data_IF_923369039236
#
_entry.id   IF_923369039236
#
_cell.length_a   1.000
_cell.length_b   1.000
_cell.length_c   1.000
_cell.angle_alpha   90.00
_cell.angle_beta   90.00
_cell.angle_gamma   90.00
#
_symmetry.space_group_name_H-M   'P 1'
#
loop_
_entity.id
_entity.type
_entity.pdbx_description
1 polymer ?
#
# COMPACT_ATOMS: atom_id res chain seq x y z
N UNK A 1 23.60 7.31 2.32
CA UNK A 1 22.44 7.88 2.32
C UNK A 1 21.48 7.42 1.79
N UNK A 2 20.31 7.44 2.85
CA UNK A 2 19.12 6.61 2.29
C UNK A 2 18.44 6.61 0.71
N UNK A 3 19.02 7.54 -0.19
CA UNK A 3 18.69 7.62 -1.74
C UNK A 3 19.76 6.61 -2.35
N UNK A 4 20.71 6.57 -1.72
CA UNK A 4 21.26 4.82 -1.96
C UNK A 4 21.01 3.80 -1.85
N UNK A 5 20.80 3.72 -0.55
CA UNK A 5 19.90 2.71 -0.36
C UNK A 5 18.42 2.21 -0.70
N UNK A 6 17.68 3.45 -1.30
CA UNK A 6 16.09 2.83 -2.41
C UNK A 6 17.43 2.75 -3.29
N UNK A 7 17.86 3.20 -4.03
CA UNK A 7 18.74 2.69 -5.45
C UNK A 7 19.17 1.72 -4.99
N UNK A 8 19.45 0.90 -4.45
CA UNK A 8 19.50 -0.33 -4.32
C UNK A 8 18.55 -1.36 -4.26
N UNK A 9 17.87 -0.94 -3.47
CA UNK A 9 16.42 -1.91 -3.55
C UNK A 9 15.39 -1.88 -4.72
N UNK A 10 15.31 -0.49 -5.58
CA UNK A 10 15.01 -0.57 -6.87
C UNK A 10 15.66 -1.69 -8.01
N UNK A 11 16.73 -1.49 -7.60
CA UNK A 11 17.19 -2.16 -8.65
C UNK A 11 17.47 -3.71 -8.23
N UNK A 12 17.58 -3.99 -7.09
CA UNK A 12 17.03 -5.44 -6.70
C UNK A 12 15.11 -6.01 -7.28
N UNK A 13 14.29 -4.67 -7.18
CA UNK A 13 13.33 -4.87 -7.33
C UNK A 13 13.18 -5.24 -9.24
N UNK A 14 13.88 -4.59 -9.48
CA UNK A 14 13.04 -4.09 -11.17
C UNK A 14 13.26 -6.04 -11.61
N UNK A 15 14.60 -7.03 -11.28
CA UNK A 15 14.34 -8.39 -12.11
C UNK A 15 13.02 -8.83 -11.57
N UNK A 16 12.51 -8.99 -9.91
CA UNK A 16 11.75 -9.48 -9.51
C UNK A 16 10.15 -8.95 -10.26
N UNK A 17 10.17 -7.94 -10.33
CA UNK A 17 8.65 -7.30 -11.36
C UNK A 17 8.95 -7.77 -12.69
N UNK A 18 9.86 -7.78 -13.39
CA UNK A 18 9.78 -8.67 -14.53
C UNK A 18 9.48 -9.69 -14.69
N UNK A 19 9.97 -10.31 -13.90
CA UNK A 19 9.90 -11.93 -13.57
C UNK A 19 7.95 -11.91 -13.20
N UNK A 20 7.91 -11.14 -12.28
CA UNK A 20 6.03 -11.29 -11.86
C UNK A 20 5.14 -11.15 -13.19
N UNK A 21 6.27 -9.95 -14.13
CA UNK A 21 5.32 -9.90 -15.41
C UNK A 21 4.88 -10.35 -16.07
N UNK A 22 5.78 -11.96 -15.92
CA UNK A 22 5.81 -12.57 -17.14
C UNK A 22 6.95 -12.48 -18.56
N UNK A 23 7.97 -11.70 -17.91
CA UNK A 23 9.24 -11.24 -18.38
C UNK A 23 10.57 -11.69 -18.65
N UNK A 24 11.01 -12.50 -19.56
CA UNK A 24 12.43 -13.25 -18.98
C UNK A 24 13.35 -12.28 -18.45
N UNK A 25 13.60 -11.28 -18.04
CA UNK A 25 14.89 -10.43 -17.91
C UNK A 25 14.24 -8.85 -17.71
N UNK A 26 15.49 -7.90 -16.93
CA UNK A 26 15.45 -6.86 -17.21
C UNK A 26 16.48 -6.42 -18.22
N UNK A 27 16.05 -5.43 -19.15
CA UNK A 27 17.23 -5.15 -19.95
C UNK A 27 17.79 -3.77 -19.14
N UNK A 28 16.95 -3.34 -18.92
CA UNK A 28 17.75 -1.64 -18.08
C UNK A 28 17.19 -1.84 -16.84
N UNK A 29 18.15 -1.72 -15.78
CA UNK A 29 17.98 -1.42 -14.32
C UNK A 29 19.10 -0.32 -14.10
N UNK A 30 18.41 0.96 -13.97
CA UNK A 30 19.55 2.00 -13.47
C UNK A 30 18.67 2.44 -12.35
N UNK A 31 19.61 3.32 -11.86
CA UNK A 31 19.22 4.36 -10.54
C UNK A 31 20.30 5.39 -9.93
N UNK A 32 19.97 6.91 -10.20
CA UNK A 32 20.95 7.58 -9.96
C UNK A 32 20.51 8.44 -7.94
N UNK A 33 21.59 7.97 -7.77
CA UNK A 33 21.23 8.25 -5.85
C UNK A 33 20.70 9.78 -5.74
N UNK A 34 21.49 10.89 -7.00
CA UNK A 34 21.85 11.86 -6.51
C UNK A 34 20.54 12.71 -7.08
N UNK A 35 19.83 12.19 -8.25
CA UNK A 35 18.68 12.68 -9.01
C UNK A 35 17.06 11.46 -8.60
N UNK A 36 17.68 10.79 -7.88
CA UNK A 36 16.39 9.30 -7.62
C UNK A 36 15.64 8.82 -9.08
N UNK A 37 16.32 9.59 -10.32
CA UNK A 37 15.94 9.23 -11.45
C UNK A 37 16.41 7.05 -12.16
N UNK A 38 15.40 6.75 -12.02
CA UNK A 38 15.53 5.11 -12.15
C UNK A 38 14.76 4.91 -13.83
N UNK A 39 15.61 3.77 -13.91
CA UNK A 39 14.81 2.63 -15.40
C UNK A 39 14.99 1.58 -15.19
N UNK A 40 13.70 0.66 -15.15
CA UNK A 40 13.69 -0.50 -15.14
C UNK A 40 12.57 -0.71 -16.76
N UNK A 41 13.49 -1.51 -17.45
CA UNK A 41 12.83 -2.58 -18.88
C UNK A 41 12.82 -3.39 -18.24
N UNK A 42 12.15 -4.35 -19.11
CA UNK A 42 11.77 -5.70 -19.18
C UNK A 42 12.28 -6.19 -20.64
N UNK A 43 12.27 -6.90 -20.90
CA UNK A 43 12.69 -8.02 -22.15
C UNK A 43 11.03 -7.47 -22.87
N UNK A 44 11.13 -7.24 -24.29
CA UNK A 44 10.07 -7.26 -24.89
C UNK A 44 9.60 -5.75 -24.68
N UNK A 45 10.46 -4.43 -23.95
CA UNK A 45 10.54 -3.42 -24.34
C UNK A 45 9.44 -3.00 -23.24
N UNK A 46 8.85 -3.89 -22.41
CA UNK A 46 8.08 -3.61 -21.41
C UNK A 46 8.40 -2.48 -20.41
N UNK A 47 8.15 -1.92 -19.92
CA UNK A 47 7.93 -0.56 -18.78
C UNK A 47 7.53 -0.91 -17.76
N UNK A 48 7.05 -1.92 -16.63
CA UNK A 48 6.50 -2.01 -15.82
C UNK A 48 6.25 -0.41 -14.75
N UNK A 49 5.13 0.00 -14.39
CA UNK A 49 4.87 0.60 -13.51
C UNK A 49 5.11 0.78 -12.03
N UNK A 50 6.24 1.36 -11.87
CA UNK A 50 7.38 0.98 -10.38
C UNK A 50 6.36 1.31 -9.42
N UNK A 51 4.88 2.52 -9.61
CA UNK A 51 4.46 3.27 -8.13
C UNK A 51 3.69 2.06 -7.93
N UNK A 52 3.40 0.53 -8.59
CA UNK A 52 2.59 -0.47 -8.20
C UNK A 52 2.89 -1.72 -7.05
N UNK A 53 4.58 -1.00 -7.27
CA UNK A 53 5.34 -2.27 -6.68
C UNK A 53 5.70 -1.34 -5.19
N UNK A 54 6.15 -2.41 -4.23
CA UNK A 54 6.92 -2.24 -3.17
C UNK A 54 8.19 -2.09 -3.04
N UNK A 55 9.31 -1.12 -2.40
CA UNK A 55 10.30 -1.72 -2.35
C UNK A 55 11.04 -0.65 -3.91
N UNK A 56 10.27 0.15 -3.99
CA UNK A 56 10.71 0.84 -5.45
C UNK A 56 11.17 2.18 -4.97
N UNK A 57 12.01 3.16 -5.49
CA UNK A 57 12.30 4.57 -5.52
C UNK A 57 10.94 5.76 -5.21
N UNK A 58 9.77 5.50 -5.87
CA UNK A 58 8.45 5.83 -5.69
C UNK A 58 7.64 5.14 -4.64
N UNK A 59 7.85 4.27 -4.18
CA UNK A 59 7.63 3.65 -2.69
C UNK A 59 8.22 4.15 -1.63
N UNK A 60 9.34 5.29 -1.78
CA UNK A 60 10.43 5.49 -0.82
C UNK A 60 10.15 6.71 -0.46
N UNK A 61 10.09 7.60 -1.66
CA UNK A 61 9.60 8.81 -1.76
C UNK A 61 7.97 9.12 -1.05
N UNK A 62 7.27 7.92 -1.62
CA UNK A 62 5.93 8.09 -1.14
C UNK A 62 5.74 8.09 0.38
N UNK A 63 6.49 6.69 0.93
CA UNK A 63 6.42 6.44 2.40
C UNK A 63 7.40 8.09 3.01
N UNK A 64 8.34 8.70 2.59
CA UNK A 64 8.90 9.70 2.87
C UNK A 64 8.11 10.86 2.97
N UNK A 65 7.38 11.41 2.00
CA UNK A 65 6.45 11.92 2.22
C UNK A 65 5.18 11.63 3.00
N UNK A 66 4.75 10.52 3.56
CA UNK A 66 3.61 10.27 4.47
C UNK A 66 4.25 10.41 5.71
N UNK A 67 5.79 10.21 6.01
CA UNK A 67 5.96 10.25 7.22
C UNK A 67 6.45 11.95 7.66
N UNK A 68 6.85 12.24 6.77
CA UNK A 68 6.91 13.92 6.87
C UNK A 68 5.37 14.80 6.99
N UNK A 69 4.57 14.26 6.33
CA UNK A 69 2.94 15.09 6.20
C UNK A 69 2.58 14.56 8.45
N UNK A 70 2.77 13.12 8.33
CA UNK A 70 2.05 12.38 9.64
C UNK A 70 3.27 13.21 11.55
N UNK A 71 3.94 13.58 10.75
CA UNK A 71 5.01 14.55 11.81
C UNK A 71 4.90 15.68 11.91
N UNK A 72 4.08 16.02 10.85
CA UNK A 72 3.55 17.91 11.12
C UNK A 72 2.08 17.87 11.47
N UNK A 73 1.58 16.76 11.77
CA UNK A 73 -0.02 16.10 12.26
C UNK A 73 0.06 16.69 13.94
N UNK A 74 0.90 16.96 14.57
CA UNK A 74 1.34 16.51 16.36
C UNK A 74 -0.21 15.71 17.14
N UNK A 75 -0.08 14.64 16.35
CA UNK A 75 -0.84 13.74 16.80
C UNK A 75 -2.62 14.01 16.97
N UNK A 76 -2.80 15.10 15.73
CA UNK A 76 -4.30 14.97 15.72
C UNK A 76 -4.60 13.83 14.66
N UNK A 77 -5.50 12.97 14.71
CA UNK A 77 -5.89 11.87 14.40
C UNK A 77 -6.22 12.28 12.85
N UNK A 78 -7.61 13.14 12.68
CA UNK A 78 -8.20 13.22 11.15
C UNK A 78 -6.84 14.33 10.57
N UNK A 79 -5.90 14.85 11.12
CA UNK A 79 -4.87 14.74 9.79
C UNK A 79 -3.83 13.53 9.34
N UNK A 80 -3.46 12.61 10.58
CA UNK A 80 -3.02 11.67 10.06
C UNK A 80 -3.45 10.79 9.61
N UNK A 81 -5.10 10.21 9.08
CA UNK A 81 -6.04 9.70 7.79
C UNK A 81 -5.57 10.92 7.29
N UNK A 82 -5.94 12.07 6.86
CA UNK A 82 -5.88 12.78 5.84
C UNK A 82 -4.43 12.57 5.46
N UNK A 83 -3.43 12.77 5.43
CA UNK A 83 -2.19 12.43 5.37
C UNK A 83 -1.55 10.99 4.49
N UNK A 84 -2.62 9.85 5.07
CA UNK A 84 -2.69 8.18 5.02
C UNK A 84 -3.19 8.07 3.51
N UNK A 85 -4.52 8.77 3.42
CA UNK A 85 -5.94 8.50 2.22
C UNK A 85 -4.51 9.86 1.04
N UNK A 86 -4.30 10.56 1.24
CA UNK A 86 -3.47 10.84 -0.05
C UNK A 86 -2.57 10.85 -0.10
N UNK A 87 -1.57 9.95 0.70
CA UNK A 87 -0.33 9.65 0.15
C UNK A 87 -0.19 7.65 -0.19
N UNK A 88 -0.99 7.04 -0.83
CA UNK A 88 -1.57 5.97 -1.35
C UNK A 88 -0.11 5.31 -1.66
N UNK A 89 0.89 4.58 -0.79
CA UNK A 89 2.21 4.55 -0.76
C UNK A 89 2.62 2.94 -1.43
N UNK A 90 1.94 2.55 -2.68
CA UNK A 90 2.54 1.03 -3.43
C UNK A 90 1.78 0.48 -2.82
N UNK A 91 0.50 -0.62 -2.63
CA UNK A 91 0.04 -1.48 -3.05
C UNK A 91 -1.58 -0.95 -3.65
N UNK A 92 -1.64 -0.07 -4.62
CA UNK A 92 -3.11 -0.18 -4.98
C UNK A 92 -3.28 -1.22 -6.46
N UNK A 93 -4.41 -1.36 -5.63
CA UNK A 93 -5.57 -2.91 -5.98
C UNK A 93 -4.31 -4.09 -6.61
N UNK A 94 -3.89 -4.93 -5.91
CA UNK A 94 -3.77 -6.44 -6.19
C UNK A 94 -4.46 -6.51 -7.39
N UNK A 95 -4.85 -6.83 -8.55
CA UNK A 95 -6.00 -7.59 -9.24
C UNK A 95 -5.80 -8.97 -8.44
N UNK A 96 -7.09 -9.15 -7.18
CA UNK A 96 -7.18 -9.88 -6.72
C UNK A 96 -7.81 -11.04 -7.61
N UNK A 97 -7.16 -11.67 -8.42
CA UNK A 97 -7.56 -13.11 -9.43
C UNK A 97 -7.72 -14.53 -8.75
N UNK A 98 -8.31 -14.35 -7.51
CA UNK A 98 -8.71 -15.04 -6.68
C UNK A 98 -9.71 -15.10 -6.10
N UNK A 99 -10.50 -16.06 -6.44
CA UNK A 99 -12.12 -16.01 -5.94
C UNK A 99 -11.61 -17.02 -5.16
N UNK A 100 -11.98 -15.98 -3.75
CA UNK A 100 -11.53 -16.74 -2.30
C UNK A 100 -12.91 -15.77 -1.66
N UNK A 101 -14.07 -16.34 -1.52
CA UNK A 101 -15.53 -15.93 -0.64
C UNK A 101 -14.70 -16.19 0.98
N UNK A 102 -13.99 -14.81 0.89
CA UNK A 102 -14.30 -14.39 2.47
C UNK A 102 -15.74 -14.26 2.98
N UNK A 103 -16.45 -15.39 3.52
CA UNK A 103 -17.90 -14.95 4.67
C UNK A 103 -17.48 -14.07 5.34
N UNK A 104 -18.03 -12.90 5.52
CA UNK A 104 -18.33 -11.63 6.72
C UNK A 104 -19.39 -12.51 7.53
N UNK A 105 -18.22 -13.00 8.77
CA UNK A 105 -19.04 -13.32 9.94
C UNK A 105 -19.40 -12.20 10.82
N UNK A 106 -20.76 -11.78 10.39
CA UNK A 106 -21.69 -10.14 10.78
C UNK A 106 -21.47 -10.22 12.42
N UNK A 107 -20.35 -10.28 13.13
CA UNK A 107 -20.72 -9.95 14.67
C UNK A 107 -21.86 -8.93 15.11
N UNK A 108 -22.84 -8.82 14.44
CA UNK A 108 -23.96 -7.25 15.24
C UNK A 108 -24.49 -7.62 16.37
N UNK A 109 -23.22 -6.88 17.04
CA UNK A 109 -23.67 -6.31 18.67
C UNK A 109 -25.13 -5.56 18.41
N UNK A 110 -26.25 -6.46 18.88
CA UNK A 110 -27.24 -5.80 19.33
C UNK A 110 -27.77 -4.75 20.70
N UNK A 111 -28.29 -2.97 20.01
CA UNK A 111 -28.40 -2.64 21.00
C UNK A 111 -29.68 -3.25 22.00
N UNK A 112 -29.59 -3.37 23.30
CA UNK A 112 -30.41 -3.66 24.18
C UNK A 112 -31.25 -2.13 24.64
N UNK A 113 -32.53 -2.36 24.25
CA UNK A 113 -33.87 -1.63 24.48
C UNK A 113 -34.72 -2.04 25.69
N UNK A 114 -34.22 -1.63 26.57
CA UNK A 114 -34.75 -2.07 27.86
C UNK A 114 -36.31 -1.43 28.20
N UNK A 115 -37.20 -2.61 28.58
CA UNK A 115 -38.63 -2.41 29.18
C UNK A 115 -38.87 -2.29 30.23
N UNK A 116 -39.11 -0.86 30.58
CA UNK A 116 -40.23 -0.81 32.16
C UNK A 116 -40.91 -1.49 32.43
N UNK A 117 -41.28 -2.17 33.32
CA UNK A 117 -41.97 -3.68 34.37
C UNK A 117 -43.84 -2.66 34.59
N UNK A 118 -44.71 -3.46 34.41
CA UNK A 118 -45.38 -4.33 35.16
C UNK A 118 -46.44 -5.19 34.91
N UNK A 119 -46.86 -6.04 35.51
CA UNK A 119 -47.95 -7.26 35.66
C UNK A 119 -48.74 -7.93 34.45
N UNK A 120 -49.27 -8.86 34.26
CA UNK A 120 -49.90 -9.85 35.27
C UNK A 120 -49.82 -11.30 34.82
N UNK A 121 -49.54 -12.10 35.83
CA UNK A 121 -49.56 -13.43 35.68
C UNK A 121 -50.97 -14.09 36.24
N UNK A 122 -52.18 -14.53 36.27
CA UNK A 122 -52.53 -15.20 36.69
C UNK A 122 -53.08 -17.23 36.12
N UNK A 123 -53.36 -17.91 37.26
CA UNK A 123 -53.52 -19.34 36.93
C UNK A 123 -54.74 -19.96 36.07
#
# INVERSE_FOLDING_TARGET
SDRAQWCSMQRASCPLICKSNGRAKAITNTCDSKTLNWECICSGDYRPDAEKYTQTVPYFLCMHTLNSCVAKCESVESCVEGCRTTNQCGATNPDLNNGTTTSNNETTTKPTTTPKPDVNATY
#
